data_IF_921273906609
#
_entry.id   IF_921273906609
#
_cell.length_a   1.000
_cell.length_b   1.000
_cell.length_c   1.000
_cell.angle_alpha   90.00
_cell.angle_beta   90.00
_cell.angle_gamma   90.00
#
_symmetry.space_group_name_H-M   'P 1'
#
loop_
_entity.id
_entity.type
_entity.pdbx_description
1 polymer ?
#
# COMPACT_ATOMS: atom_id res chain seq x y z
N UNK A 1 -3.03 -45.54 -28.67
CA UNK A 1 -1.73 -44.58 -27.61
C UNK A 1 -2.00 -43.76 -28.24
N UNK A 2 -2.77 -42.61 -28.07
CA UNK A 2 -2.99 -41.49 -28.16
C UNK A 2 -1.69 -39.84 -28.00
N UNK A 3 -0.80 -39.87 -29.11
CA UNK A 3 0.04 -38.53 -28.95
C UNK A 3 -0.64 -37.48 -28.51
N UNK A 4 -0.40 -37.31 -27.19
CA UNK A 4 -0.89 -35.58 -27.17
C UNK A 4 0.50 -34.61 -27.82
N UNK A 5 0.03 -33.64 -28.78
CA UNK A 5 1.10 -32.96 -29.61
C UNK A 5 0.85 -31.72 -28.81
N UNK A 6 2.46 -31.64 -27.78
CA UNK A 6 2.55 -30.35 -27.06
C UNK A 6 1.69 -29.24 -27.42
N UNK A 7 1.18 -28.68 -26.60
CA UNK A 7 0.63 -27.30 -27.03
C UNK A 7 1.50 -26.01 -27.17
N UNK A 8 2.17 -25.98 -28.48
CA UNK A 8 3.15 -24.68 -28.35
C UNK A 8 2.65 -23.38 -27.62
N UNK A 9 3.99 -23.38 -26.72
CA UNK A 9 3.72 -21.85 -25.98
C UNK A 9 3.63 -20.72 -26.63
N UNK A 10 2.56 -19.87 -26.61
CA UNK A 10 2.56 -18.58 -27.44
C UNK A 10 4.24 -17.93 -27.52
N UNK A 11 4.47 -17.55 -28.91
CA UNK A 11 5.48 -16.95 -29.53
C UNK A 11 5.21 -15.46 -28.55
N UNK A 12 6.70 -14.69 -28.13
CA UNK A 12 6.57 -13.95 -27.38
C UNK A 12 6.31 -12.40 -28.65
N UNK A 13 5.66 -12.38 -29.86
CA UNK A 13 5.15 -11.66 -30.66
C UNK A 13 3.58 -11.87 -30.69
N UNK A 14 3.06 -13.07 -30.43
CA UNK A 14 1.31 -12.98 -30.48
C UNK A 14 1.17 -12.16 -28.88
N UNK A 15 1.98 -12.45 -27.73
CA UNK A 15 1.58 -11.58 -26.69
C UNK A 15 1.38 -10.22 -26.40
N UNK A 16 1.87 -9.31 -27.26
CA UNK A 16 1.54 -7.81 -27.27
C UNK A 16 0.50 -7.53 -27.81
N UNK A 17 -0.15 -7.55 -29.29
CA UNK A 17 -1.39 -7.67 -29.39
C UNK A 17 -2.55 -8.16 -28.28
N UNK A 18 -2.15 -9.16 -27.68
CA UNK A 18 -3.17 -9.98 -26.46
C UNK A 18 -3.28 -9.19 -25.25
N UNK A 19 -2.02 -8.67 -25.07
CA UNK A 19 -1.75 -7.71 -23.63
C UNK A 19 -2.47 -6.33 -24.07
N UNK A 20 -2.13 -5.43 -25.35
CA UNK A 20 -3.03 -4.52 -25.57
C UNK A 20 -4.82 -4.91 -25.59
N UNK A 21 -5.40 -5.60 -26.01
CA UNK A 21 -6.65 -6.43 -25.94
C UNK A 21 -7.11 -6.65 -24.46
N UNK A 22 -6.55 -7.52 -23.86
CA UNK A 22 -6.76 -7.74 -22.55
C UNK A 22 -6.49 -6.36 -21.54
N UNK A 23 -5.59 -5.41 -21.63
CA UNK A 23 -6.17 -4.06 -21.48
C UNK A 23 -6.96 -3.27 -21.77
N UNK A 24 -7.48 -3.47 -22.88
CA UNK A 24 -8.38 -2.53 -23.43
C UNK A 24 -9.64 -2.85 -23.06
N UNK A 25 -9.82 -4.40 -23.43
CA UNK A 25 -11.01 -5.18 -22.75
C UNK A 25 -11.83 -5.36 -21.43
N UNK A 26 -10.33 -5.16 -20.67
CA UNK A 26 -10.81 -5.24 -19.33
C UNK A 26 -11.23 -3.71 -18.91
N UNK A 27 -10.23 -2.56 -19.28
CA UNK A 27 -10.77 -1.24 -18.98
C UNK A 27 -12.45 -0.95 -19.22
N UNK A 28 -12.95 -1.12 -20.30
CA UNK A 28 -14.10 -1.32 -20.91
C UNK A 28 -15.30 -1.73 -19.99
N UNK A 29 -15.02 -3.08 -20.20
CA UNK A 29 -15.60 -3.81 -19.18
C UNK A 29 -15.86 -3.38 -17.75
N UNK A 30 -14.84 -3.04 -16.67
CA UNK A 30 -14.51 -2.93 -15.54
C UNK A 30 -15.15 -1.15 -15.44
N UNK A 31 -14.88 -0.73 -16.41
CA UNK A 31 -15.40 0.80 -16.36
C UNK A 31 -16.97 0.86 -16.21
N UNK A 32 -17.82 -0.13 -17.22
CA UNK A 32 -19.34 -0.23 -17.80
C UNK A 32 -19.68 -1.17 -16.39
N UNK A 33 -19.13 -1.85 -15.57
CA UNK A 33 -19.61 -2.69 -14.33
C UNK A 33 -20.12 -1.58 -13.29
N UNK A 34 -18.65 -0.93 -13.36
CA UNK A 34 -18.48 0.25 -12.10
C UNK A 34 -19.57 1.43 -12.64
N UNK A 35 -19.96 1.60 -13.59
CA UNK A 35 -20.71 2.54 -14.11
C UNK A 35 -22.40 2.25 -13.42
N UNK A 36 -22.54 0.49 -13.55
CA UNK A 36 -24.05 0.17 -13.71
C UNK A 36 -24.53 -0.33 -12.17
N UNK A 37 -22.68 -0.62 -10.95
CA UNK A 37 -23.26 -1.05 -10.19
C UNK A 37 -23.43 0.44 -9.23
N UNK A 38 -22.46 1.51 -9.50
CA UNK A 38 -22.13 2.54 -8.75
C UNK A 38 -23.47 3.24 -8.91
N UNK A 39 -24.29 3.68 -8.14
CA UNK A 39 -25.55 4.51 -7.45
C UNK A 39 -25.39 5.91 -8.57
N UNK A 40 -26.35 6.69 -8.56
CA UNK A 40 -26.06 8.40 -9.23
C UNK A 40 -25.15 9.15 -8.42
N UNK A 41 -23.96 9.34 -9.04
CA UNK A 41 -22.50 9.99 -8.42
C UNK A 41 -21.13 9.18 -8.10
N UNK A 42 -21.68 8.32 -7.53
CA UNK A 42 -20.01 7.74 -6.84
C UNK A 42 -19.28 6.63 -7.78
N UNK A 43 -18.40 6.94 -8.08
CA UNK A 43 -17.25 5.90 -8.82
C UNK A 43 -17.04 4.34 -7.97
N UNK A 44 -17.43 3.50 -7.53
CA UNK A 44 -17.50 2.51 -6.98
C UNK A 44 -15.94 2.07 -6.53
N UNK A 45 -15.22 2.19 -7.70
CA UNK A 45 -13.27 1.68 -7.70
C UNK A 45 -12.35 2.92 -7.57
N UNK A 46 -13.14 3.95 -6.83
CA UNK A 46 -12.38 5.65 -6.84
C UNK A 46 -11.61 4.93 -5.57
N UNK A 47 -11.32 3.78 -4.44
CA UNK A 47 -10.75 3.42 -3.80
C UNK A 47 -9.55 2.59 -3.94
N UNK A 48 -10.06 2.12 -5.21
CA UNK A 48 -8.58 0.94 -6.18
C UNK A 48 -7.84 2.37 -7.15
N UNK A 49 -8.20 3.02 -7.64
CA UNK A 49 -7.60 3.75 -8.19
C UNK A 49 -6.66 4.83 -7.48
N UNK A 50 -6.39 4.88 -5.76
CA UNK A 50 -5.82 5.81 -5.37
C UNK A 50 -4.28 5.35 -5.56
N UNK A 51 -3.20 6.28 -5.34
CA UNK A 51 -2.31 6.10 -5.60
C UNK A 51 -1.59 4.81 -4.77
N UNK A 52 -1.99 5.02 -3.52
CA UNK A 52 -1.30 3.83 -2.66
C UNK A 52 -1.63 2.67 -2.95
N UNK A 53 -3.16 1.77 -3.43
CA UNK A 53 -3.32 0.92 -3.99
C UNK A 53 -2.55 0.41 -5.26
N UNK A 54 -2.95 1.83 -6.18
CA UNK A 54 -2.62 1.36 -7.96
C UNK A 54 -0.67 1.03 -7.61
N UNK A 55 0.31 1.71 -6.79
CA UNK A 55 1.51 1.55 -6.97
C UNK A 55 1.74 0.20 -6.26
N UNK A 56 1.42 -0.58 -5.31
CA UNK A 56 1.90 -1.95 -4.92
C UNK A 56 1.07 -2.74 -6.14
N UNK A 57 -0.17 -2.71 -6.79
CA UNK A 57 -0.70 -3.45 -7.52
C UNK A 57 0.11 -3.45 -8.92
N UNK A 58 0.96 -1.95 -9.80
CA UNK A 58 1.71 -2.13 -10.35
C UNK A 58 3.20 -3.05 -10.39
N UNK A 59 3.40 -2.50 -8.83
CA UNK A 59 4.98 -3.96 -8.48
C UNK A 59 4.86 -4.50 -8.30
N UNK A 60 3.57 -5.20 -8.43
CA UNK A 60 3.07 -6.95 -8.24
C UNK A 60 3.15 -7.25 -9.81
N UNK A 61 2.33 -6.56 -10.77
CA UNK A 61 2.16 -6.66 -12.02
C UNK A 61 3.76 -7.09 -12.71
N UNK A 62 4.51 -5.52 -12.26
CA UNK A 62 6.40 -5.71 -12.38
C UNK A 62 6.88 -7.16 -12.12
N UNK A 63 6.75 -7.55 -10.64
CA UNK A 63 7.37 -8.77 -10.04
C UNK A 63 7.20 -9.91 -10.75
N UNK A 64 5.29 -10.36 -11.17
CA UNK A 64 5.13 -11.44 -12.09
C UNK A 64 5.68 -11.25 -13.45
N UNK A 65 5.54 -9.93 -13.85
CA UNK A 65 5.91 -10.46 -15.32
C UNK A 65 7.44 -10.65 -15.44
N UNK A 66 8.29 -10.40 -14.72
CA UNK A 66 9.51 -10.49 -14.83
C UNK A 66 9.98 -12.15 -13.73
N UNK A 67 9.32 -12.86 -13.13
CA UNK A 67 9.56 -14.00 -12.85
C UNK A 67 9.58 -15.01 -13.82
N UNK A 68 10.40 -16.14 -13.62
CA UNK A 68 10.20 -17.00 -14.48
C UNK A 68 9.24 -17.75 -14.33
N UNK A 69 9.24 -18.71 -15.40
CA UNK A 69 7.71 -19.03 -16.01
C UNK A 69 7.64 -20.54 -14.84
N UNK A 70 8.31 -21.14 -14.58
CA UNK A 70 8.38 -22.44 -13.23
C UNK A 70 7.88 -21.59 -12.14
N UNK A 71 8.06 -20.58 -11.77
CA UNK A 71 7.94 -20.17 -10.15
C UNK A 71 6.97 -19.04 -10.24
N UNK A 72 6.18 -18.73 -11.38
CA UNK A 72 5.07 -18.34 -11.62
C UNK A 72 3.90 -19.13 -10.78
N UNK A 73 3.39 -19.88 -10.86
CA UNK A 73 2.61 -21.17 -10.45
C UNK A 73 2.53 -20.82 -8.14
N UNK A 74 3.77 -20.97 -8.71
CA UNK A 74 4.05 -20.78 -7.20
C UNK A 74 4.00 -19.72 -6.37
N UNK A 75 4.08 -18.70 -7.12
CA UNK A 75 3.89 -17.10 -6.88
C UNK A 75 2.41 -16.82 -6.63
N UNK A 76 1.93 -17.06 -7.82
CA UNK A 76 0.26 -17.33 -7.81
C UNK A 76 -0.61 -17.47 -6.63
N UNK A 77 0.14 -18.94 -6.07
CA UNK A 77 -0.49 -19.74 -5.37
C UNK A 77 0.04 -19.22 -3.72
N UNK A 78 0.99 -18.39 -3.58
CA UNK A 78 1.65 -17.74 -2.60
C UNK A 78 0.94 -16.88 -2.04
N UNK A 79 0.58 -15.71 -3.60
CA UNK A 79 -0.27 -14.39 -3.20
C UNK A 79 -1.99 -15.03 -2.99
N UNK A 80 -2.65 -15.92 -3.34
CA UNK A 80 -3.93 -16.21 -3.70
C UNK A 80 -3.98 -16.97 -2.05
N UNK A 81 -3.05 -17.52 -1.51
CA UNK A 81 -3.35 -18.54 -0.01
C UNK A 81 -2.92 -17.35 1.40
N UNK A 82 -1.98 -16.26 1.09
CA UNK A 82 -1.81 -15.10 1.51
C UNK A 82 -3.47 -14.26 1.89
N UNK A 83 -3.59 -13.46 0.62
CA UNK A 83 -5.23 -13.06 0.16
C UNK A 83 -5.78 -14.22 1.12
N UNK A 84 -6.15 -14.98 1.14
CA UNK A 84 -7.60 -15.93 1.66
C UNK A 84 -6.82 -15.60 3.23
N UNK A 85 -5.73 -15.78 3.97
CA UNK A 85 -5.43 -16.11 5.23
C UNK A 85 -5.69 -14.51 5.39
N UNK A 86 -5.43 -13.75 5.05
CA UNK A 86 -5.46 -11.70 5.12
C UNK A 86 -7.31 -11.88 5.41
N UNK A 87 -8.11 -12.34 4.78
CA UNK A 87 -9.45 -12.02 4.79
C UNK A 87 -9.88 -12.74 6.03
N UNK A 88 -9.81 -14.24 6.48
CA UNK A 88 -10.00 -14.73 7.64
C UNK A 88 -9.59 -14.12 8.87
N UNK A 89 -7.98 -13.90 8.62
CA UNK A 89 -7.43 -13.30 9.90
C UNK A 89 -7.64 -11.68 10.06
N UNK A 90 -8.05 -11.17 9.49
CA UNK A 90 -9.02 -9.41 9.31
C UNK A 90 -9.25 -9.17 10.72
N UNK A 91 -10.20 -9.84 11.26
CA UNK A 91 -10.44 -9.22 12.68
C UNK A 91 -9.23 -9.59 13.85
N UNK A 92 -8.62 -10.56 14.00
CA UNK A 92 -7.54 -10.60 14.76
C UNK A 92 -6.57 -9.16 14.97
N UNK A 93 -6.00 -8.95 13.02
CA UNK A 93 -5.70 -7.92 12.65
C UNK A 93 -6.40 -6.41 12.87
N UNK A 94 -7.35 -6.04 12.38
CA UNK A 94 -8.31 -4.74 13.60
C UNK A 94 -8.36 -4.52 14.82
N UNK A 95 -7.82 -5.98 15.29
CA UNK A 95 -8.28 -5.98 17.27
C UNK A 95 -6.99 -5.44 17.33
N UNK A 96 -5.53 -5.99 16.94
CA UNK A 96 -4.25 -5.31 17.16
C UNK A 96 -4.15 -4.13 16.92
N UNK A 97 -4.18 -3.21 15.32
CA UNK A 97 -4.61 -2.18 15.13
C UNK A 97 -5.48 -0.96 15.68
N UNK A 98 -6.60 -2.02 16.24
CA UNK A 98 -7.12 -1.14 17.31
C UNK A 98 -6.58 -0.20 18.40
N UNK A 99 -5.72 -0.87 18.29
CA UNK A 99 -4.39 -0.21 19.79
C UNK A 99 -3.52 0.71 19.68
N UNK A 100 -3.76 1.04 18.29
CA UNK A 100 -2.94 1.77 17.51
C UNK A 100 -3.70 3.21 17.14
N UNK A 101 -3.08 4.51 17.80
CA UNK A 101 -4.17 5.75 17.95
C UNK A 101 -3.95 5.93 16.64
N UNK A 102 -5.45 6.62 15.89
CA UNK A 102 -5.50 6.84 14.90
C UNK A 102 -5.40 5.56 13.58
N UNK A 103 -5.82 4.69 14.21
CA UNK A 103 -5.55 3.74 13.69
C UNK A 103 -6.92 3.60 12.36
N UNK A 104 -8.49 3.93 12.72
CA UNK A 104 -9.33 4.60 11.38
C UNK A 104 -9.21 5.60 10.85
N UNK A 105 -8.20 6.72 10.82
CA UNK A 105 -7.87 7.25 9.97
C UNK A 105 -6.56 6.52 8.89
N UNK A 106 -5.67 5.75 9.59
CA UNK A 106 -4.83 4.95 8.88
C UNK A 106 -4.64 3.47 8.69
N UNK A 107 -5.92 3.29 8.43
CA UNK A 107 -6.51 2.11 6.74
C UNK A 107 -5.43 2.33 6.08
N UNK A 108 -4.24 3.71 5.64
CA UNK A 108 -3.24 3.26 4.90
C UNK A 108 -2.17 2.52 4.94
N UNK A 109 -1.81 2.64 5.75
CA UNK A 109 -0.76 1.41 6.14
C UNK A 109 -0.80 0.24 5.45
N UNK A 110 -1.19 -0.27 5.21
CA UNK A 110 -1.61 -1.66 4.23
C UNK A 110 -1.06 -1.73 2.79
N UNK A 111 -1.20 -1.01 2.26
CA UNK A 111 -0.60 -0.26 1.00
C UNK A 111 0.90 0.09 1.02
N UNK A 112 1.76 1.17 1.59
CA UNK A 112 2.84 0.98 1.97
C UNK A 112 3.55 -0.04 2.59
N UNK A 113 2.84 -1.06 3.75
CA UNK A 113 3.29 -2.32 3.69
C UNK A 113 3.54 -3.36 2.42
N UNK A 114 2.47 -3.23 1.55
CA UNK A 114 2.57 -3.95 0.30
C UNK A 114 3.27 -3.44 -0.76
N UNK A 115 3.58 -2.19 -0.72
CA UNK A 115 4.88 -1.51 -1.49
C UNK A 115 6.23 -2.15 -0.83
N UNK A 116 6.46 -2.17 0.31
CA UNK A 116 7.54 -2.60 0.64
C UNK A 116 7.87 -4.12 0.59
N UNK A 117 7.07 -5.01 0.80
CA UNK A 117 7.09 -6.64 0.56
C UNK A 117 7.12 -6.79 -1.04
N UNK A 118 6.23 -6.07 -1.81
CA UNK A 118 6.58 -6.39 -3.33
C UNK A 118 7.74 -5.66 -4.35
N UNK A 119 8.11 -4.21 -3.27
CA UNK A 119 9.36 -3.91 -3.87
C UNK A 119 10.45 -4.20 -3.63
N UNK A 120 10.60 -5.09 -2.35
CA UNK A 120 11.92 -5.93 -1.78
C UNK A 120 12.50 -7.20 -2.84
N UNK A 121 11.47 -7.80 -3.44
CA UNK A 121 12.07 -8.99 -4.22
C UNK A 121 11.98 -8.08 -6.01
N UNK A 122 11.45 -7.21 -6.14
CA UNK A 122 11.66 -6.21 -7.13
C UNK A 122 12.76 -5.98 -7.27
N UNK A 123 13.53 -5.24 -6.04
CA UNK A 123 15.03 -4.55 -6.60
C UNK A 123 16.27 -5.43 -6.78
N UNK A 124 15.82 -6.71 -6.06
CA UNK A 124 17.11 -7.98 -6.43
C UNK A 124 17.34 -8.14 -7.49
N UNK A 125 18.55 -8.75 -8.35
CA UNK A 125 19.01 -9.70 -9.51
C UNK A 125 17.85 -10.53 -9.67
N UNK A 126 17.81 -11.01 -10.78
CA UNK A 126 17.41 -12.31 -11.47
C UNK A 126 17.17 -13.35 -10.53
N UNK A 127 18.54 -14.10 -10.25
CA UNK A 127 18.66 -14.95 -9.81
C UNK A 127 18.38 -14.91 -8.28
N UNK A 128 18.16 -14.03 -7.46
CA UNK A 128 17.64 -13.95 -6.12
C UNK A 128 16.53 -13.91 -6.29
N UNK A 129 15.37 -12.98 -6.93
CA UNK A 129 14.19 -12.71 -6.95
C UNK A 129 13.18 -13.74 -6.95
N UNK A 130 13.19 -14.53 -7.22
CA UNK A 130 12.36 -15.58 -7.27
C UNK A 130 12.43 -16.21 -5.66
N UNK A 131 13.65 -16.47 -5.03
CA UNK A 131 13.61 -16.75 -4.30
C UNK A 131 13.17 -16.13 -2.80
N UNK A 132 13.22 -14.75 -2.85
CA UNK A 132 12.38 -14.25 -1.48
C UNK A 132 10.99 -13.25 -2.40
N UNK A 133 10.72 -13.83 -3.78
CA UNK A 133 9.44 -12.91 -3.81
C UNK A 133 8.00 -13.88 -3.61
N UNK A 134 8.92 -15.51 -3.38
CA UNK A 134 7.96 -16.71 -2.99
C UNK A 134 7.35 -16.31 -1.59
N UNK A 135 8.08 -16.11 -0.51
CA UNK A 135 7.83 -15.68 1.00
C UNK A 135 6.97 -14.61 0.81
N UNK A 136 7.09 -13.74 0.40
CA UNK A 136 7.17 -11.88 0.49
C UNK A 136 5.53 -12.16 -0.28
N UNK A 137 5.03 -12.43 -1.68
CA UNK A 137 4.26 -12.73 -1.57
C UNK A 137 2.98 -13.05 -0.86
N UNK A 138 2.67 -13.86 0.06
CA UNK A 138 1.91 -14.18 0.60
C UNK A 138 1.62 -13.32 2.25
N UNK A 139 2.52 -12.99 2.00
CA UNK A 139 2.18 -11.44 3.42
C UNK A 139 1.87 -10.38 2.46
N UNK A 140 1.89 -9.79 0.90
CA UNK A 140 1.81 -9.16 0.21
C UNK A 140 0.42 -9.16 -0.27
N UNK A 141 -0.12 -10.47 -0.65
CA UNK A 141 -1.12 -10.57 -0.60
C UNK A 141 -2.29 -10.85 0.40
N UNK A 142 -1.92 -11.12 1.52
CA UNK A 142 -2.49 -11.01 3.17
C UNK A 142 -2.76 -8.99 3.09
N UNK A 143 -1.95 -8.20 2.84
CA UNK A 143 -1.54 -6.92 3.34
C UNK A 143 -2.95 -6.38 1.93
N UNK A 144 -2.87 -6.76 0.73
CA UNK A 144 -3.59 -5.89 -0.35
C UNK A 144 -4.84 -6.61 -0.21
N UNK A 145 -5.68 -7.94 0.29
CA UNK A 145 -6.65 -8.22 0.31
C UNK A 145 -7.13 -7.30 1.72
N UNK A 146 -6.40 -7.25 2.87
CA UNK A 146 -6.72 -6.88 3.88
C UNK A 146 -7.03 -4.72 3.75
N UNK A 147 -6.53 -4.61 2.64
CA UNK A 147 -6.65 -2.69 2.62
C UNK A 147 -8.13 -2.85 1.52
N UNK A 148 -8.66 -4.14 0.55
CA UNK A 148 -9.35 -4.09 -0.38
C UNK A 148 -10.35 -3.85 0.66
N UNK A 149 -10.22 -4.80 1.79
CA UNK A 149 -11.96 -4.79 2.20
C UNK A 149 -11.82 -3.50 3.37
N UNK A 150 -10.83 -2.99 3.91
CA UNK A 150 -10.87 -1.58 4.43
C UNK A 150 -11.25 -0.41 3.49
N UNK A 151 -11.01 -0.38 2.28
CA UNK A 151 -10.74 0.63 1.32
C UNK A 151 -12.38 0.34 0.75
N UNK A 152 -13.01 -0.36 1.55
CA UNK A 152 -14.79 -0.50 1.03
C UNK A 152 -16.02 0.92 1.11
N UNK A 153 -16.06 2.01 0.70
CA UNK A 153 -16.56 2.82 0.53
C UNK A 153 -18.42 2.66 1.00
N UNK A 154 -18.36 1.74 0.49
CA UNK A 154 -20.15 1.36 0.32
C UNK A 154 -20.72 0.50 1.37
N UNK A 155 -20.20 0.97 2.16
CA UNK A 155 -20.51 0.05 3.61
C UNK A 155 -21.14 -1.42 3.22
N UNK A 156 -20.28 -2.41 2.31
CA UNK A 156 -20.59 -3.54 2.37
C UNK A 156 -21.60 -4.15 1.57
N UNK A 157 -21.90 -2.67 0.40
CA UNK A 157 -22.45 -3.36 -0.81
C UNK A 157 -22.10 -4.69 -1.76
N UNK A 158 -22.64 -5.83 -1.88
CA UNK A 158 -22.21 -7.25 -2.66
C UNK A 158 -21.49 -7.02 -3.70
N UNK A 159 -21.50 -6.02 -4.18
CA UNK A 159 -21.02 -5.68 -5.87
C UNK A 159 -19.51 -5.25 -5.91
N UNK A 160 -19.52 -4.54 -4.68
CA UNK A 160 -18.07 -3.67 -4.32
C UNK A 160 -16.71 -4.69 -4.41
N UNK A 161 -16.94 -5.84 -4.04
CA UNK A 161 -15.88 -7.15 -3.21
C UNK A 161 -15.41 -7.16 -4.78
N UNK A 162 -16.70 -8.01 -5.30
CA UNK A 162 -16.08 -9.01 -6.12
C UNK A 162 -15.87 -7.82 -7.48
N UNK A 163 -15.57 -6.60 -7.66
CA UNK A 163 -15.70 -5.77 -8.72
C UNK A 163 -14.23 -5.49 -8.37
N UNK A 164 -13.79 -4.65 -7.10
CA UNK A 164 -12.44 -4.48 -6.52
C UNK A 164 -11.18 -5.59 -6.61
N UNK A 165 -11.36 -6.71 -6.32
CA UNK A 165 -10.76 -7.80 -6.58
C UNK A 165 -10.72 -7.93 -8.89
N UNK A 166 -11.38 -7.99 -9.10
CA UNK A 166 -11.52 -7.96 -10.49
C UNK A 166 -10.73 -6.93 -10.94
N UNK A 167 -11.00 -5.80 -10.57
CA UNK A 167 -10.05 -4.58 -11.20
C UNK A 167 -8.57 -4.94 -10.79
N UNK A 168 -8.23 -5.26 -9.39
CA UNK A 168 -7.36 -5.37 -8.55
C UNK A 168 -6.06 -6.74 -9.65
N UNK A 169 -6.70 -7.49 -9.70
CA UNK A 169 -6.40 -8.67 -10.91
C UNK A 169 -6.03 -8.17 -12.13
N UNK A 170 -7.02 -7.59 -13.23
CA UNK A 170 -6.66 -6.48 -14.15
C UNK A 170 -5.73 -5.62 -13.71
N UNK A 171 -5.27 -5.17 -13.32
CA UNK A 171 -4.00 -3.90 -13.51
C UNK A 171 -3.27 -4.92 -13.48
N UNK A 172 -3.03 -5.72 -12.28
CA UNK A 172 -1.36 -6.10 -12.01
C UNK A 172 -1.54 -7.28 -13.63
N UNK A 173 -2.51 -8.10 -13.88
CA UNK A 173 -2.48 -8.75 -15.15
C UNK A 173 -1.79 -8.34 -16.03
N UNK A 174 -2.32 -6.50 -16.22
CA UNK A 174 -1.60 -6.07 -17.62
C UNK A 174 -0.46 -6.09 -17.47
N UNK A 175 -0.30 -5.45 -15.99
CA UNK A 175 1.17 -5.34 -15.98
C UNK A 175 2.05 -6.25 -16.35
N UNK A 176 1.84 -7.22 -15.71
CA UNK A 176 2.42 -8.51 -15.66
C UNK A 176 2.47 -8.90 -17.34
N UNK A 177 1.59 -9.08 -17.91
CA UNK A 177 1.36 -9.22 -19.30
C UNK A 177 2.24 -8.11 -20.34
N UNK A 178 2.10 -7.05 -20.46
CA UNK A 178 3.25 -6.21 -20.82
C UNK A 178 4.38 -6.28 -20.36
N UNK A 179 5.12 -6.43 -18.75
CA UNK A 179 6.55 -6.62 -18.29
C UNK A 179 7.07 -7.88 -18.99
N UNK A 180 6.34 -8.78 -19.31
CA UNK A 180 6.48 -10.39 -19.79
C UNK A 180 6.73 -10.47 -21.26
N UNK A 181 6.04 -9.44 -22.65
CA UNK A 181 6.32 -9.03 -23.70
C UNK A 181 7.58 -8.15 -23.97
N UNK A 182 8.17 -7.81 -22.89
CA UNK A 182 8.97 -7.11 -23.06
C UNK A 182 10.52 -7.09 -22.25
N UNK A 183 11.27 -8.56 -23.02
CA UNK A 183 12.28 -8.76 -22.53
C UNK A 183 13.58 -7.75 -22.70
N UNK A 184 13.85 -6.45 -21.97
CA UNK A 184 15.12 -5.63 -22.39
C UNK A 184 15.55 -5.67 -20.94
N UNK A 185 16.64 -4.97 -21.15
CA UNK A 185 17.66 -5.13 -19.97
C UNK A 185 16.86 -3.55 -19.37
N UNK A 186 16.73 -2.53 -20.28
CA UNK A 186 16.37 -1.30 -19.96
C UNK A 186 14.90 -1.20 -18.53
N UNK A 187 14.10 -2.26 -19.01
CA UNK A 187 12.95 -2.48 -18.13
C UNK A 187 12.82 -3.29 -17.12
N UNK A 188 14.18 -4.05 -16.85
CA UNK A 188 14.97 -4.30 -15.85
C UNK A 188 15.38 -3.22 -14.69
N UNK A 189 16.20 -2.39 -15.41
CA UNK A 189 16.68 -1.50 -14.94
C UNK A 189 15.48 -0.41 -14.17
N UNK A 190 14.50 -0.48 -14.95
CA UNK A 190 13.17 0.84 -15.31
C UNK A 190 12.54 -0.06 -13.63
N UNK A 191 11.66 -1.26 -13.50
CA UNK A 191 11.62 -2.29 -12.61
C UNK A 191 12.43 -1.97 -11.19
N UNK A 192 13.78 -1.87 -10.97
CA UNK A 192 14.94 -1.86 -9.97
C UNK A 192 14.51 -0.22 -9.18
N UNK A 193 14.26 1.13 -10.36
CA UNK A 193 13.76 2.62 -9.57
C UNK A 193 12.92 1.98 -9.37
N UNK A 194 12.05 1.80 -10.11
CA UNK A 194 10.25 2.06 -9.53
C UNK A 194 10.07 0.83 -7.98
N UNK A 195 11.13 -0.57 -8.25
CA UNK A 195 11.20 -0.63 -6.67
C UNK A 195 11.55 0.03 -5.23
N UNK A 196 12.94 0.58 -5.52
CA UNK A 196 13.31 1.70 -4.69
C UNK A 196 12.46 2.62 -4.39
N UNK A 197 11.61 3.26 -5.48
CA UNK A 197 10.49 4.47 -5.19
C UNK A 197 9.11 3.56 -4.09
N UNK A 198 8.63 2.19 -4.08
CA UNK A 198 7.77 1.56 -3.71
C UNK A 198 8.39 1.35 -2.24
N UNK A 199 9.83 0.96 -2.00
CA UNK A 199 10.15 0.96 -0.54
C UNK A 199 10.57 2.38 0.54
N UNK A 200 10.23 3.12 -0.78
CA UNK A 200 11.06 4.58 -0.37
C UNK A 200 9.53 5.27 0.01
N UNK A 201 8.20 5.16 -0.67
CA UNK A 201 7.28 5.33 -0.12
C UNK A 201 6.57 4.80 0.82
N UNK A 202 7.00 3.41 0.87
CA UNK A 202 6.38 2.81 2.52
C UNK A 202 7.28 2.87 3.79
N UNK A 203 8.36 3.30 3.32
CA UNK A 203 8.88 3.82 4.66
C UNK A 203 8.48 5.46 5.08
N UNK A 204 8.63 5.75 3.91
CA UNK A 204 8.31 8.01 4.20
C UNK A 204 6.52 7.41 4.89
N UNK A 205 5.88 6.77 4.45
CA UNK A 205 4.11 6.55 4.95
C UNK A 205 4.63 5.95 6.50
N UNK A 206 5.33 4.56 6.37
CA UNK A 206 5.05 4.23 7.94
C UNK A 206 6.16 5.14 8.88
N UNK A 207 7.14 5.53 8.35
CA UNK A 207 8.33 6.53 9.40
C UNK A 207 6.66 7.84 9.72
N UNK A 208 7.03 8.85 8.80
CA UNK A 208 5.43 9.48 8.98
C UNK A 208 4.82 9.36 10.51
N UNK A 209 4.35 8.25 9.78
CA UNK A 209 2.95 7.50 11.10
C UNK A 209 3.57 7.28 12.65
N UNK A 210 5.04 6.52 12.80
CA UNK A 210 6.19 6.91 13.51
C UNK A 210 6.47 8.18 13.91
N UNK A 211 6.72 9.23 13.77
CA UNK A 211 7.27 10.21 13.87
C UNK A 211 5.68 11.41 14.89
N UNK A 212 4.21 11.25 14.15
CA UNK A 212 3.39 11.89 14.37
C UNK A 212 2.66 10.52 15.83
N UNK A 213 3.16 10.14 16.40
CA UNK A 213 2.87 9.32 17.68
C UNK A 213 3.57 9.73 19.13
N UNK A 214 4.46 11.20 18.28
CA UNK A 214 4.64 11.72 19.94
C UNK A 214 3.84 13.22 19.57
N UNK A 215 2.12 13.11 19.99
CA UNK A 215 1.59 13.99 20.60
C UNK A 215 1.55 14.81 21.74
N UNK A 216 2.70 14.24 22.55
CA UNK A 216 2.63 14.91 23.76
C UNK A 216 4.02 15.82 24.05
N UNK A 217 3.86 16.78 23.28
CA UNK A 217 4.76 17.98 23.81
C UNK A 217 4.24 17.91 25.12
N UNK A 218 4.99 17.34 25.94
CA UNK A 218 5.31 18.16 27.26
C UNK A 218 5.30 19.25 27.66
N UNK A 219 4.60 19.73 28.43
CA UNK A 219 4.96 21.31 28.68
C UNK A 219 6.24 21.83 29.08
N UNK A 220 7.68 22.41 28.87
CA UNK A 220 8.32 22.48 29.73
C UNK A 220 7.90 22.70 31.05
N UNK A 221 8.66 22.51 32.25
CA UNK A 221 8.27 22.74 33.74
C UNK A 221 8.67 23.91 33.83
N UNK A 222 7.45 25.03 33.75
CA UNK A 222 7.34 26.42 33.83
C UNK A 222 7.60 26.27 35.39
N UNK A 223 9.09 27.48 35.48
CA UNK A 223 9.73 27.45 36.53
C UNK A 223 8.82 27.84 37.72
N UNK A 224 8.44 27.26 38.72
CA UNK A 224 7.46 27.74 40.04
C UNK A 224 7.60 29.25 40.42
N UNK A 225 7.02 29.86 40.18
CA UNK A 225 6.72 31.30 40.50
C UNK A 225 6.78 31.68 42.18
N UNK A 226 7.96 32.67 42.66
CA UNK A 226 8.08 33.11 43.75
C UNK A 226 6.81 32.77 44.43
N UNK A 227 6.07 32.19 45.06
CA UNK A 227 5.16 32.30 46.41
C UNK A 227 5.19 33.53 47.22
N UNK A 228 5.61 34.96 47.33
CA UNK A 228 5.89 35.91 47.84
C UNK A 228 5.18 37.05 47.75
N UNK A 229 4.55 37.33 48.31
CA UNK A 229 3.31 38.65 48.64
C UNK A 229 1.81 38.40 48.02
N UNK A 230 1.27 39.54 48.59
CA UNK A 230 0.04 39.64 47.62
C UNK A 230 -0.51 39.61 45.83
N UNK A 231 1.01 39.97 45.32
CA UNK A 231 0.95 40.09 44.30
C UNK A 231 2.00 39.71 43.43
N UNK A 232 2.57 38.47 43.42
CA UNK A 232 4.02 37.94 42.98
C UNK A 232 3.84 37.93 41.08
N UNK A 233 4.95 38.59 41.19
CA UNK A 233 5.75 39.16 40.36
C UNK A 233 5.76 40.79 39.87
N UNK A 234 5.06 41.43 40.83
CA UNK A 234 5.07 42.86 40.59
C UNK A 234 5.92 44.05 41.70
N UNK A 235 6.29 42.85 42.77
CA UNK A 235 7.06 43.57 44.28
C UNK A 235 8.02 44.65 43.46
N UNK A 236 9.15 44.94 42.70
CA UNK A 236 10.06 45.19 42.23
C UNK A 236 9.23 46.32 41.54
N UNK A 237 8.02 46.59 41.19
CA UNK A 237 7.56 47.63 40.21
C UNK A 237 6.48 48.19 41.09
N UNK A 238 6.41 47.48 42.67
CA UNK A 238 5.64 48.59 43.22
C UNK A 238 6.48 49.03 44.18
N UNK A 239 7.41 48.53 44.83
CA UNK A 239 8.72 49.21 45.48
C UNK A 239 9.72 50.44 44.80
N UNK A 240 9.10 50.65 43.68
CA UNK A 240 9.72 51.58 42.11
C UNK A 240 8.58 52.97 42.76
N UNK A 241 7.68 52.44 42.68
CA UNK A 241 6.35 53.26 43.10
C UNK A 241 5.40 53.71 44.33
N UNK A 242 6.02 52.90 45.64
CA UNK A 242 6.12 53.26 47.09
C UNK A 242 7.72 54.45 46.95
N UNK A 243 8.63 54.33 46.25
CA UNK A 243 9.72 55.40 46.28
C UNK A 243 10.74 54.61 47.45
N UNK A 244 10.52 53.29 47.64
CA UNK A 244 12.08 52.95 48.58
C UNK A 244 12.99 52.12 47.15
N UNK A 245 14.15 53.17 47.42
CA UNK A 245 15.07 52.51 46.75
C UNK A 245 15.47 50.89 47.40
N UNK A 246 15.78 50.19 46.80
CA UNK A 246 16.28 48.48 47.15
C UNK A 246 17.54 49.25 48.06
N UNK A 247 17.37 48.43 49.19
CA UNK A 247 18.35 48.32 49.84
C UNK A 247 19.26 47.15 49.30
N UNK A 248 20.28 47.68 49.11
CA UNK A 248 21.44 46.69 48.78
C UNK A 248 21.72 45.61 49.91
#
# INVERSE_FOLDING_TARGET
MSLQKPVAAPSRRSLRPAACAFALAGAVVLAALAYRAGGQGNWLLASVFTAERILPLLGLGLLLGQLPRRALPFALASLVLGAAVGVLFREPFFTLMARVPGAAAHLFLTGPIACVLIGLPLVLPRGARAWIALPLLAPAGAALAIATLLGDPTLHEWSYRPLALAAEIWISATVALAASAFDRTWLTVAARIFASWLIAIGFLYGGAYMAAKRTTLEPPTFPTLPADGEFPGFGRVLQELDGKEPAG
#
